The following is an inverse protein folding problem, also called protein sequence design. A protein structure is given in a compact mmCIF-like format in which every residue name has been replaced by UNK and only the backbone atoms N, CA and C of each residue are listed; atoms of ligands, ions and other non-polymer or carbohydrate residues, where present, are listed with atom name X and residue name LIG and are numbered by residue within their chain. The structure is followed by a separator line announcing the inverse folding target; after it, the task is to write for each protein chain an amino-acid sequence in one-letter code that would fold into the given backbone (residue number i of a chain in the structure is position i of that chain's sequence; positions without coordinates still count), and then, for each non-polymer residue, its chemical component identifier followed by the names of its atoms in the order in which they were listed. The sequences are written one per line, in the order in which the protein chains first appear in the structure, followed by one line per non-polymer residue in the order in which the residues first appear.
data_IF_178575496450
#
_entry.id   IF_178575496450
#
_cell.length_a   1.000
_cell.length_b   1.000
_cell.length_c   1.000
_cell.angle_alpha   90.00
_cell.angle_beta   90.00
_cell.angle_gamma   90.00
#
_symmetry.space_group_name_H-M   'P 1'
#
loop_
_entity.id
_entity.type
_entity.pdbx_description
1 polymer ?
#
# COMPACT_ATOMS: atom_id res chain seq x y z
N UNK A 1 15.46 -14.26 7.35
CA UNK A 1 16.16 -12.71 6.43
C UNK A 1 14.74 -13.01 5.91
N UNK A 2 13.50 -12.55 6.32
CA UNK A 2 11.97 -12.78 5.82
C UNK A 2 11.59 -11.05 6.08
N UNK A 3 10.76 -10.54 5.47
CA UNK A 3 10.39 -9.34 5.69
C UNK A 3 9.21 -9.61 7.08
N UNK A 4 8.69 -8.69 7.80
CA UNK A 4 7.46 -8.77 9.22
C UNK A 4 6.56 -8.66 7.93
N UNK A 5 5.37 -9.51 8.56
CA UNK A 5 3.78 -9.68 8.10
C UNK A 5 3.20 -8.63 8.60
N UNK A 6 2.69 -7.33 7.65
CA UNK A 6 2.00 -6.12 7.75
C UNK A 6 0.99 -6.47 6.68
N UNK A 7 -0.26 -5.75 8.01
CA UNK A 7 -1.90 -6.25 7.68
C UNK A 7 -2.24 -4.94 7.69
N UNK A 8 -3.33 -4.60 6.72
CA UNK A 8 -3.96 -3.14 7.15
C UNK A 8 -5.25 -3.71 7.82
N UNK A 9 -5.06 -3.54 8.99
CA UNK A 9 -6.90 -4.05 9.84
C UNK A 9 -7.96 -2.70 9.71
N UNK A 10 -7.55 -1.28 9.59
CA UNK A 10 -8.62 -0.70 9.56
C UNK A 10 -9.21 -0.44 7.93
N UNK A 11 -10.03 -0.91 7.47
CA UNK A 11 -10.96 -0.51 5.97
C UNK A 11 -10.28 0.97 5.74
N UNK A 12 -10.02 0.86 4.16
CA UNK A 12 -9.46 2.13 3.22
C UNK A 12 -9.70 1.86 2.06
N UNK A 13 -10.38 3.31 1.56
CA UNK A 13 -10.26 3.38 0.36
C UNK A 13 -9.13 3.54 -0.44
N UNK A 14 -7.93 2.58 -1.05
CA UNK A 14 -6.95 3.42 -1.49
C UNK A 14 -6.12 2.48 -2.56
N UNK A 15 -5.66 2.79 -3.50
CA UNK A 15 -5.27 1.68 -4.49
C UNK A 15 -4.34 0.96 -4.26
N UNK A 16 -3.51 0.99 -3.66
CA UNK A 16 -2.29 -0.31 -3.23
C UNK A 16 -2.70 -1.42 -1.42
N UNK A 17 -4.08 -0.71 -1.12
CA UNK A 17 -4.40 -1.06 0.08
C UNK A 17 -5.86 -1.75 -0.23
N UNK A 18 -6.27 -3.29 -0.26
CA UNK A 18 -7.53 -4.18 -0.56
C UNK A 18 -7.68 -4.67 0.99
N UNK A 19 -9.20 -3.95 1.44
CA UNK A 19 -9.58 -4.16 2.52
C UNK A 19 -10.80 -5.27 1.98
N UNK A 20 -10.94 -5.96 0.94
CA UNK A 20 -11.56 -8.06 1.03
C UNK A 20 -10.12 -8.43 0.86
N UNK A 21 -9.30 -8.10 0.75
CA UNK A 21 -8.22 -9.45 1.10
C UNK A 21 -8.08 -9.51 2.74
N UNK A 22 -8.46 -10.96 3.11
CA UNK A 22 -8.44 -11.53 4.28
C UNK A 22 -7.04 -11.67 5.15
N UNK A 23 -6.69 -11.76 6.48
CA UNK A 23 -5.96 -11.49 7.25
C UNK A 23 -5.16 -13.51 6.88
N UNK A 24 -3.43 -13.62 7.11
CA UNK A 24 -2.71 -14.09 6.60
C UNK A 24 -2.73 -14.05 4.96
N UNK A 25 -3.40 -13.33 4.38
CA UNK A 25 -2.85 -12.53 3.13
C UNK A 25 -2.18 -11.33 2.92
N UNK A 26 -1.56 -10.85 2.20
CA UNK A 26 -1.07 -9.59 2.28
C UNK A 26 -1.99 -8.58 1.49
N UNK A 27 -2.57 -7.52 1.64
CA UNK A 27 -3.55 -6.59 2.02
C UNK A 27 -2.83 -5.16 0.99
N UNK A 28 -1.74 -5.21 2.02
CA UNK A 28 -0.57 -3.89 1.15
C UNK A 28 -0.02 -4.60 0.27
N UNK A 29 0.33 -3.59 -0.83
CA UNK A 29 1.09 -3.51 -1.82
C UNK A 29 2.37 -3.22 -1.62
N UNK A 30 3.05 -3.66 -1.00
CA UNK A 30 4.34 -2.67 -0.68
C UNK A 30 5.92 -3.84 -1.33
N UNK A 31 6.71 -3.84 -1.31
CA UNK A 31 7.77 -4.51 -2.06
C UNK A 31 8.53 -4.82 -1.19
N UNK A 32 8.96 -4.06 -0.03
CA UNK A 32 9.34 -4.05 1.14
C UNK A 32 8.92 -4.92 2.31
N UNK A 33 7.83 -5.73 2.02
CA UNK A 33 7.14 -6.39 2.82
C UNK A 33 6.97 -7.76 2.30
N UNK A 34 7.16 -7.66 0.59
CA UNK A 34 6.41 -9.06 0.25
C UNK A 34 7.38 -9.98 0.06
N UNK A 35 6.93 -11.21 0.70
CA UNK A 35 7.89 -12.08 0.93
C UNK A 35 8.18 -12.93 -0.89
N UNK A 36 7.83 -12.42 -1.71
CA UNK A 36 8.39 -12.77 -3.21
C UNK A 36 9.31 -12.07 -3.91
N UNK A 37 9.68 -10.49 -3.23
CA UNK A 37 10.75 -10.06 -3.35
C UNK A 37 11.94 -9.74 -2.64
N UNK A 38 11.64 -10.55 -1.60
CA UNK A 38 13.42 -10.51 -0.29
C UNK A 38 14.48 -10.79 -1.64
N UNK A 39 14.93 -9.43 -1.41
CA UNK A 39 16.81 -9.75 -2.36
C UNK A 39 16.16 -9.02 -4.02
N UNK A 40 15.34 -9.38 -4.09
CA UNK A 40 14.88 -8.53 -5.56
C UNK A 40 14.78 -6.84 -5.19
N UNK A 41 15.63 -5.86 -6.56
CA UNK A 41 15.68 -4.99 -6.82
C UNK A 41 14.88 -4.70 -8.25
N UNK A 42 14.35 -3.84 -8.25
CA UNK A 42 13.44 -3.16 -9.97
C UNK A 42 14.89 -2.57 -10.57
N UNK A 43 15.24 -3.27 -11.57
CA UNK A 43 16.72 -1.84 -12.11
C UNK A 43 16.03 -0.81 -12.67
N UNK A 44 14.80 -0.56 -13.07
CA UNK A 44 14.43 0.68 -13.35
C UNK A 44 14.08 2.09 -12.55
N UNK A 45 13.53 1.62 -11.60
CA UNK A 45 13.38 2.20 -10.29
C UNK A 45 14.19 2.32 -9.21
N UNK A 46 14.91 1.14 -9.11
CA UNK A 46 15.89 0.93 -7.94
C UNK A 46 15.51 0.56 -6.47
N UNK A 47 13.93 0.73 -6.80
CA UNK A 47 13.08 0.11 -5.46
C UNK A 47 13.47 -1.26 -5.13
N UNK A 48 13.49 -1.81 -4.07
CA UNK A 48 13.86 -3.11 -3.79
C UNK A 48 12.89 -3.66 -2.81
N UNK A 49 12.70 -4.66 -2.71
CA UNK A 49 11.78 -5.62 -2.08
C UNK A 49 12.88 -5.92 -0.28
N UNK A 50 12.19 -6.90 0.43
CA UNK A 50 12.94 -6.57 2.07
C UNK A 50 14.38 -7.53 1.59
N UNK A 51 15.53 -6.66 2.47
CA UNK A 51 16.71 -6.85 2.52
C UNK A 51 16.87 -7.17 4.24
N UNK A 52 18.05 -7.81 4.32
CA UNK A 52 18.64 -7.58 6.31
C UNK A 52 19.20 -7.20 6.67
N UNK A 53 19.21 -5.35 5.60
CA UNK A 53 19.31 -4.81 6.10
C UNK A 53 18.66 -3.28 6.37
N UNK A 54 17.01 -3.54 5.96
CA UNK A 54 16.18 -2.67 6.06
C UNK A 54 15.20 -3.21 7.80
N UNK A 55 14.70 -1.95 8.47
CA UNK A 55 14.26 -2.36 9.21
C UNK A 55 12.86 -1.84 9.52
N UNK A 56 12.17 -2.08 10.81
CA UNK A 56 11.16 -1.39 10.95
C UNK A 56 10.81 0.07 10.99
N UNK A 57 11.82 0.86 11.30
CA UNK A 57 11.36 2.04 10.23
C UNK A 57 11.11 2.64 9.02
N UNK A 58 11.88 1.56 8.23
CA UNK A 58 11.45 1.85 6.88
C UNK A 58 10.35 1.43 6.17
N UNK A 59 10.28 0.67 6.54
CA UNK A 59 8.22 0.16 6.28
C UNK A 59 7.59 1.53 7.24
N UNK A 60 7.61 1.39 8.23
CA UNK A 60 6.68 2.75 8.70
C UNK A 60 6.95 3.95 7.85
N UNK A 61 7.68 4.41 7.45
CA UNK A 61 8.29 5.41 6.53
C UNK A 61 8.09 5.26 5.38
N UNK A 62 7.83 3.68 4.36
CA UNK A 62 7.27 3.74 3.09
C UNK A 62 5.77 3.70 3.54
N UNK A 63 5.71 3.19 4.75
CA UNK A 63 3.78 2.91 4.88
C UNK A 63 2.97 4.72 5.02
N UNK A 64 4.00 5.35 5.72
CA UNK A 64 3.27 7.15 5.55
C UNK A 64 3.27 7.19 3.99
N UNK A 65 4.64 7.41 3.50
CA UNK A 65 4.64 7.52 1.87
C UNK A 65 3.28 7.30 1.45
N UNK A 66 3.25 6.09 1.22
CA UNK A 66 1.88 5.02 0.56
C UNK A 66 0.40 6.16 1.26
N UNK A 67 0.24 6.10 2.39
CA UNK A 67 -1.12 6.69 2.96
C UNK A 67 -1.10 8.55 2.60
N UNK A 68 0.04 8.81 2.38
CA UNK A 68 -0.08 10.06 1.73
C UNK A 68 -0.22 10.74 0.41
N UNK A 69 0.38 9.67 -0.44
CA UNK A 69 0.21 9.69 -2.03
C UNK A 69 1.28 9.93 -1.93
N UNK A 70 2.44 9.52 -1.56
CA UNK A 70 3.89 9.80 -1.91
C UNK A 70 4.40 8.91 -2.66
N UNK A 71 4.67 9.05 -4.20
CA UNK A 71 5.75 8.42 -4.84
C UNK A 71 7.08 8.13 -4.38
N UNK A 72 7.41 6.94 -4.51
CA UNK A 72 6.51 5.59 -4.95
C UNK A 72 5.79 5.00 -4.61
N UNK A 73 5.85 5.17 -3.50
CA UNK A 73 4.67 4.33 -2.45
C UNK A 73 3.41 4.50 -2.48
N UNK A 74 3.05 5.27 -3.35
CA UNK A 74 1.66 5.48 -3.42
C UNK A 74 1.42 5.38 -5.11
N UNK A 75 1.28 4.07 -5.71
CA UNK A 75 1.49 3.93 -6.91
C UNK A 75 0.21 3.26 -7.79
N UNK A 76 -1.04 4.01 -7.97
CA UNK A 76 -2.41 3.95 -8.77
C UNK A 76 -2.32 2.70 -9.55
N UNK A 77 -1.01 3.04 -10.45
CA UNK A 77 -0.89 2.12 -11.48
C UNK A 77 -0.66 0.88 -11.59
N UNK A 78 -0.43 -0.06 -10.46
CA UNK A 78 0.12 -1.06 -9.96
C UNK A 78 -0.98 -1.33 -8.64
N UNK A 79 -2.08 -1.20 -8.84
CA UNK A 79 -2.97 -1.77 -7.70
C UNK A 79 -3.25 -2.27 -7.04
N UNK A 80 -3.51 -2.90 -5.73
CA UNK A 80 -4.32 -4.10 -5.24
C UNK A 80 -5.74 -3.43 -5.37
N UNK A 81 -6.09 -2.81 -5.52
CA UNK A 81 -7.82 -2.16 -5.50
C UNK A 81 -7.90 -1.87 -6.41
N UNK A 82 -8.23 -2.15 -8.11
CA UNK A 82 -8.44 -1.83 -9.21
C UNK A 82 -9.21 -0.81 -9.31
N UNK A 83 -10.22 -0.59 -8.56
CA UNK A 83 -11.87 -0.05 -8.68
C UNK A 83 -11.20 1.73 -7.92
N UNK A 84 -10.02 1.75 -7.12
CA UNK A 84 -9.41 3.13 -6.03
C UNK A 84 -8.31 3.24 -7.33
N UNK A 85 -7.81 2.77 -8.18
CA UNK A 85 -6.50 3.05 -9.08
C UNK A 85 -7.63 3.62 -10.15
N UNK A 86 -8.27 3.12 -10.54
CA UNK A 86 -9.25 3.74 -12.32
C UNK A 86 -9.91 4.75 -11.23
N UNK A 87 -10.24 5.06 -10.22
CA UNK A 87 -11.22 6.33 -10.05
C UNK A 87 -10.11 7.33 -9.63
N UNK A 88 -8.82 6.87 -9.12
CA UNK A 88 -7.67 8.08 -9.09
C UNK A 88 -7.25 8.77 -10.57
N UNK A 89 -7.32 8.14 -11.11
CA UNK A 89 -6.66 8.55 -12.80
C UNK A 89 -8.06 8.93 -13.97
N UNK A 90 -9.45 8.42 -13.26
CA UNK A 90 -10.43 8.85 -14.15
C UNK A 90 -11.25 10.01 -13.68
N UNK A 91 -11.43 9.48 -12.29
CA UNK A 91 -12.50 10.20 -11.64
C UNK A 91 -12.01 10.87 -9.90
N UNK A 92 -10.97 11.52 -10.14
CA UNK A 92 -10.55 11.94 -8.45
C UNK A 92 -11.05 12.65 -7.42
N UNK A 93 -12.70 12.90 -8.28
CA UNK A 93 -13.36 13.58 -7.46
C UNK A 93 -14.01 12.31 -6.52
N UNK A 94 -14.46 11.60 -7.38
CA UNK A 94 -14.92 10.01 -6.72
C UNK A 94 -14.06 9.26 -5.93
N UNK A 95 -12.65 9.43 -6.25
CA UNK A 95 -12.26 8.67 -5.48
C UNK A 95 -11.75 9.36 -3.93
N UNK A 96 -11.57 11.01 -4.17
CA UNK A 96 -11.13 11.25 -3.16
C UNK A 96 -12.59 11.41 -1.95
N UNK A 97 -13.89 11.55 -2.31
CA UNK A 97 -15.24 11.46 -1.66
C UNK A 97 -15.21 10.58 -1.30
N UNK A 98 -14.85 9.29 -1.82
CA UNK A 98 -15.14 7.82 -1.36
C UNK A 98 -13.78 7.42 -0.31
N UNK A 99 -13.08 8.01 -0.37
CA UNK A 99 -11.95 7.96 0.79
C UNK A 99 -12.41 8.66 2.33
N UNK A 100 -12.65 9.87 1.78
CA UNK A 100 -13.25 10.66 2.74
C UNK A 100 -14.49 9.62 3.96
N UNK A 101 -15.07 9.48 3.16
CA UNK A 101 -16.62 8.56 3.31
C UNK A 101 -16.10 7.22 4.53
N UNK A 102 -14.92 6.39 3.49
CA UNK A 102 -14.90 5.24 4.44
C UNK A 102 -13.35 5.91 5.76
N UNK A 103 -13.08 7.37 5.55
CA UNK A 103 -12.18 7.48 6.73
C UNK A 103 -13.35 7.93 7.72
N UNK A 104 -14.81 8.66 7.45
CA UNK A 104 -15.52 9.05 8.71
C UNK A 104 -16.29 7.61 8.89
N UNK A 105 -16.13 6.66 8.13
CA UNK A 105 -17.14 4.85 8.67
C UNK A 105 -15.97 4.31 9.22
N UNK A 106 -14.93 4.32 8.83
CA UNK A 106 -13.88 3.21 9.72
C UNK A 106 -12.63 3.31 10.31
N UNK A 107 -12.66 5.20 10.41
CA UNK A 107 -10.95 5.41 10.84
C UNK A 107 -11.15 6.38 12.32
N UNK A 108 -12.12 6.45 13.18
CA UNK A 108 -12.54 8.02 13.64
C UNK A 108 -12.39 7.06 15.17
N UNK A 109 -12.46 6.64 15.23
CA UNK A 109 -12.58 5.64 16.53
C UNK A 109 -11.17 5.05 16.72
#
# INVERSE_FOLDING_TARGET
FQPPYAYAVTLMWHPNIDSSIPPGKLNICLDLINPDLVGKVDASTGASGWTPSKTLTNIIEALKGMMHYEAPFFNPGDPLNHEAGEQYFRALKKFESKAKAWTAKYAMD
#
